data_IF_127262791606
#
_entry.id   IF_127262791606
#
_cell.length_a   1.000
_cell.length_b   1.000
_cell.length_c   1.000
_cell.angle_alpha   90.00
_cell.angle_beta   90.00
_cell.angle_gamma   90.00
#
_symmetry.space_group_name_H-M   'P 1'
#
loop_
_entity.id
_entity.type
_entity.pdbx_description
1 polymer ?
#
# COMPACT_ATOMS: atom_id res chain seq x y z
N UNK A 1 1.25 20.86 18.38
CA UNK A 1 -0.22 20.78 18.05
C UNK A 1 -1.21 19.31 18.06
N UNK A 2 -1.79 18.43 18.84
CA UNK A 2 -2.58 17.05 18.88
C UNK A 2 -2.84 16.94 17.02
N UNK A 3 -2.23 15.95 16.47
CA UNK A 3 -2.52 15.64 15.11
C UNK A 3 -3.88 14.72 15.19
N UNK A 4 -4.86 15.40 14.36
CA UNK A 4 -6.00 14.94 14.27
C UNK A 4 -5.80 13.49 13.82
N UNK A 5 -6.06 12.27 14.36
CA UNK A 5 -6.00 11.11 14.23
C UNK A 5 -7.38 10.69 13.19
N UNK A 6 -6.88 10.77 12.10
CA UNK A 6 -8.21 10.99 10.65
C UNK A 6 -8.73 9.59 11.10
N UNK A 7 -10.31 10.00 12.11
CA UNK A 7 -11.13 8.98 12.19
C UNK A 7 -11.44 7.71 10.96
N UNK A 8 -11.85 6.54 11.66
CA UNK A 8 -11.61 5.43 10.30
C UNK A 8 -13.02 5.55 9.52
N UNK A 9 -14.46 6.19 10.14
CA UNK A 9 -14.89 6.32 9.20
C UNK A 9 -14.96 7.79 8.15
N UNK A 10 -13.96 8.74 8.12
CA UNK A 10 -14.03 9.91 7.57
C UNK A 10 -12.80 9.34 6.45
N UNK A 11 -12.37 8.09 6.80
CA UNK A 11 -11.34 7.62 5.25
C UNK A 11 -11.92 6.60 4.58
N UNK A 12 -13.12 6.15 4.50
CA UNK A 12 -13.56 5.10 4.30
C UNK A 12 -14.58 6.12 3.38
N UNK A 13 -14.93 7.05 3.86
CA UNK A 13 -15.81 8.23 2.78
C UNK A 13 -15.06 8.56 1.73
N UNK A 14 -14.08 9.09 2.06
CA UNK A 14 -12.92 9.68 1.48
C UNK A 14 -12.77 8.39 0.51
N UNK A 15 -12.14 7.26 0.45
CA UNK A 15 -12.00 6.08 -0.16
C UNK A 15 -12.78 5.61 -1.06
N UNK A 16 -14.27 5.80 -0.67
CA UNK A 16 -15.50 5.43 -1.51
C UNK A 16 -15.53 6.74 -2.55
N UNK A 17 -15.50 7.99 -1.98
CA UNK A 17 -15.37 8.69 -3.22
C UNK A 17 -14.55 9.31 -4.39
N UNK A 18 -12.90 8.65 -4.19
CA UNK A 18 -12.05 8.55 -4.98
C UNK A 18 -12.03 7.45 -6.05
N UNK A 19 -13.19 6.39 -4.87
CA UNK A 19 -13.51 4.88 -6.23
C UNK A 19 -14.36 5.93 -7.15
N UNK A 20 -15.26 6.04 -6.67
CA UNK A 20 -16.44 7.04 -7.52
C UNK A 20 -16.22 7.79 -8.65
N UNK A 21 -14.95 8.56 -7.59
CA UNK A 21 -14.77 10.03 -8.59
C UNK A 21 -13.17 9.53 -10.03
N UNK A 22 -13.05 8.47 -10.34
CA UNK A 22 -12.33 7.93 -11.41
C UNK A 22 -11.11 8.72 -11.22
N UNK A 23 -10.62 8.82 -9.75
CA UNK A 23 -9.31 9.44 -9.17
C UNK A 23 -8.49 8.39 -8.88
N UNK A 24 -8.60 6.96 -9.02
CA UNK A 24 -7.90 5.49 -8.79
C UNK A 24 -7.66 5.01 -10.19
N UNK A 25 -6.60 4.77 -10.82
CA UNK A 25 -6.55 3.73 -11.31
C UNK A 25 -5.58 2.57 -10.69
N UNK A 26 -6.46 1.69 -11.72
CA UNK A 26 -5.48 0.28 -11.64
C UNK A 26 -5.05 -0.21 -12.86
N UNK A 27 -3.51 -0.79 -12.67
CA UNK A 27 -2.59 -1.13 -13.70
C UNK A 27 -2.48 -2.56 -13.62
N UNK A 28 -3.09 -2.52 -14.71
CA UNK A 28 -3.58 -4.10 -15.43
C UNK A 28 -2.16 -4.05 -16.10
N UNK A 29 -1.01 -3.48 -16.99
CA UNK A 29 0.08 -3.74 -17.49
C UNK A 29 1.04 -4.70 -16.87
N UNK A 30 0.70 -4.07 -15.05
CA UNK A 30 1.86 -4.90 -14.30
C UNK A 30 1.34 -6.20 -13.88
N UNK A 31 0.33 -7.11 -14.38
CA UNK A 31 0.09 -8.06 -13.37
C UNK A 31 0.46 -9.42 -14.44
N UNK A 32 1.08 -10.06 -13.28
CA UNK A 32 2.13 -10.99 -13.51
C UNK A 32 3.40 -10.74 -13.84
N UNK A 33 4.31 -9.22 -13.71
CA UNK A 33 5.05 -9.06 -13.85
C UNK A 33 6.31 -9.29 -13.20
N UNK A 34 7.31 -9.79 -12.91
CA UNK A 34 8.47 -10.33 -11.90
C UNK A 34 9.72 -8.94 -11.66
N UNK A 35 9.53 -8.94 -10.13
CA UNK A 35 10.05 -7.34 -9.92
C UNK A 35 11.00 -8.09 -8.24
N UNK A 36 12.32 -7.31 -8.55
CA UNK A 36 13.04 -7.55 -7.52
C UNK A 36 12.86 -6.85 -6.58
N UNK A 37 12.37 -7.36 -5.37
CA UNK A 37 12.31 -6.22 -4.35
C UNK A 37 13.30 -6.76 -2.84
N UNK A 38 14.21 -5.60 -2.66
CA UNK A 38 15.85 -5.79 -2.50
C UNK A 38 16.38 -7.57 -2.82
N UNK A 39 16.58 -8.84 -2.17
CA UNK A 39 17.41 -9.65 -2.94
C UNK A 39 16.20 -10.77 -3.23
N UNK A 40 14.45 -10.74 -3.15
CA UNK A 40 13.80 -11.02 -3.14
C UNK A 40 13.11 -10.92 -4.56
N UNK A 41 12.83 -11.87 -5.39
CA UNK A 41 11.89 -12.29 -6.25
C UNK A 41 10.47 -12.22 -5.97
N UNK A 42 9.57 -11.51 -6.49
CA UNK A 42 8.17 -11.17 -6.21
C UNK A 42 6.93 -11.07 -8.03
N UNK A 43 6.28 -11.49 -7.80
CA UNK A 43 5.24 -11.08 -8.92
C UNK A 43 4.15 -10.20 -8.33
N UNK A 44 3.81 -9.17 -9.39
CA UNK A 44 2.85 -8.55 -9.10
C UNK A 44 1.68 -8.77 -9.38
N UNK A 45 0.95 -8.79 -8.75
CA UNK A 45 -0.86 -9.22 -8.64
C UNK A 45 -1.68 -8.20 -8.54
N UNK A 46 -1.11 -7.07 -8.21
CA UNK A 46 -1.93 -5.80 -8.40
C UNK A 46 -1.24 -4.93 -8.18
N UNK A 47 -1.52 -3.38 -8.94
CA UNK A 47 -1.20 -2.28 -8.89
C UNK A 47 -2.42 -0.99 -9.02
N UNK A 48 -2.51 -0.21 -7.76
CA UNK A 48 -3.24 1.36 -7.71
C UNK A 48 -2.31 2.07 -7.90
N UNK A 49 -3.06 3.12 -8.26
CA UNK A 49 -2.46 4.77 -8.29
C UNK A 49 -3.48 5.85 -8.20
N UNK A 50 -3.00 7.17 -7.10
CA UNK A 50 -4.23 8.16 -7.29
C UNK A 50 -3.65 8.79 -8.33
N UNK A 51 -4.42 9.05 -9.22
CA UNK A 51 -4.43 10.00 -10.34
C UNK A 51 -4.35 11.43 -10.42
N UNK A 52 -4.97 11.93 -9.17
CA UNK A 52 -5.19 13.10 -8.13
C UNK A 52 -4.07 13.38 -7.50
N UNK A 53 -3.12 13.68 -7.58
CA UNK A 53 -1.77 14.46 -6.52
C UNK A 53 -2.34 15.18 -6.50
N UNK A 54 -3.02 16.01 -5.04
CA UNK A 54 -2.87 17.89 -4.45
C UNK A 54 -1.89 18.35 -5.47
N UNK A 55 -2.53 19.32 -6.18
CA UNK A 55 -1.78 20.05 -7.24
C UNK A 55 -1.14 21.41 -6.56
N UNK A 56 -0.05 20.80 -5.99
CA UNK A 56 1.30 21.58 -5.19
C UNK A 56 2.63 20.89 -5.48
N UNK A 57 2.90 20.25 -6.32
CA UNK A 57 3.83 19.65 -6.79
C UNK A 57 4.43 19.63 -7.84
N UNK A 58 5.12 20.71 -8.52
CA UNK A 58 5.38 20.61 -10.00
C UNK A 58 6.06 18.98 -10.14
N UNK A 59 6.59 18.06 -9.83
CA UNK A 59 6.97 17.01 -9.93
C UNK A 59 6.43 15.89 -9.28
N UNK A 60 5.83 14.98 -9.80
CA UNK A 60 4.87 13.95 -8.71
C UNK A 60 5.78 12.94 -8.30
N UNK A 61 7.35 12.88 -8.43
CA UNK A 61 8.00 11.70 -7.97
C UNK A 61 8.01 11.67 -6.82
N UNK A 62 7.42 10.32 -5.90
CA UNK A 62 7.81 9.84 -4.96
C UNK A 62 9.07 10.43 -4.20
N UNK A 63 8.65 10.22 -3.14
CA UNK A 63 10.61 11.19 -2.06
C UNK A 63 10.36 9.60 -1.15
N UNK A 64 9.37 8.79 -0.81
CA UNK A 64 9.49 7.81 -0.15
C UNK A 64 8.91 6.76 -0.61
N UNK A 65 9.54 5.17 -0.54
CA UNK A 65 9.67 4.04 -0.83
C UNK A 65 8.93 3.61 0.70
N UNK A 66 8.00 2.73 0.70
CA UNK A 66 7.90 1.97 1.56
C UNK A 66 7.39 0.51 1.37
N UNK A 67 8.33 -0.32 2.22
CA UNK A 67 8.09 -1.86 2.02
C UNK A 67 7.70 -2.35 2.92
N UNK A 68 6.42 -3.38 2.75
CA UNK A 68 6.05 -3.96 4.19
C UNK A 68 5.89 -5.22 3.40
N UNK A 69 6.59 -6.31 4.02
CA UNK A 69 6.93 -8.23 3.80
C UNK A 69 5.80 -8.39 5.20
N UNK A 70 4.93 -9.53 4.87
CA UNK A 70 4.37 -10.24 5.76
C UNK A 70 4.26 -12.09 5.17
N UNK A 71 3.78 -12.34 6.64
CA UNK A 71 3.03 -13.72 5.68
C UNK A 71 1.28 -13.89 6.27
N UNK A 72 0.13 -14.61 5.44
CA UNK A 72 -0.93 -13.95 5.98
C UNK A 72 -1.06 -15.42 7.38
N UNK A 73 -2.12 -15.28 8.23
CA UNK A 73 -2.05 -16.07 9.15
C UNK A 73 -3.32 -17.36 8.86
N UNK A 74 -4.27 -16.57 7.61
CA UNK A 74 -5.15 -17.62 7.24
C UNK A 74 -5.40 -17.31 5.86
N UNK A 75 -6.34 -18.08 5.31
CA UNK A 75 -6.68 -18.49 4.19
C UNK A 75 -5.78 -18.86 2.82
N UNK A 76 -5.59 -19.62 1.41
CA UNK A 76 -4.64 -19.99 1.19
C UNK A 76 -3.89 -18.29 -0.32
N UNK A 77 -2.69 -18.76 -0.41
CA UNK A 77 -1.91 -16.66 -1.15
C UNK A 77 -3.54 -16.75 -2.40
N UNK A 78 -4.30 -17.69 -3.26
CA UNK A 78 -5.53 -16.68 -4.01
C UNK A 78 -6.52 -16.45 -3.40
N UNK A 79 -7.28 -16.83 -2.21
CA UNK A 79 -8.31 -16.24 -1.41
C UNK A 79 -7.47 -14.78 -1.34
N UNK A 80 -6.28 -15.02 -0.55
CA UNK A 80 -5.95 -13.46 0.17
C UNK A 80 -5.24 -12.49 -1.16
N UNK A 81 -5.07 -12.93 -2.24
CA UNK A 81 -5.04 -12.13 -3.58
C UNK A 81 -6.62 -11.47 -3.30
N UNK A 82 -7.86 -12.04 -3.72
CA UNK A 82 -8.81 -11.70 -4.02
C UNK A 82 -9.25 -10.64 -2.31
N UNK A 83 -9.47 -11.03 -1.32
CA UNK A 83 -9.46 -10.38 -0.42
C UNK A 83 -8.27 -9.11 -0.07
N UNK A 84 -7.92 -8.70 -0.82
CA UNK A 84 -6.51 -7.93 -0.75
C UNK A 84 -7.66 -6.40 -1.28
N UNK A 85 -8.68 -6.41 -1.84
CA UNK A 85 -9.64 -5.85 -2.48
C UNK A 85 -10.30 -4.80 -1.16
N UNK A 86 -10.36 -5.37 -0.53
CA UNK A 86 -11.43 -4.68 1.25
C UNK A 86 -10.64 -3.90 1.68
N UNK A 87 -9.37 -3.37 1.80
CA UNK A 87 -8.65 -2.82 2.62
C UNK A 87 -8.19 -1.49 1.85
N UNK A 88 -8.72 -1.41 0.46
CA UNK A 88 -8.37 -0.61 -0.79
C UNK A 88 -8.51 0.72 0.02
N UNK A 89 -9.96 1.29 -0.06
CA UNK A 89 -10.73 2.63 0.18
C UNK A 89 -9.43 3.10 1.60
N UNK A 90 -9.43 1.90 2.60
CA UNK A 90 -8.78 2.58 3.88
C UNK A 90 -7.31 3.09 3.54
N UNK A 91 -6.41 2.73 2.06
CA UNK A 91 -5.85 2.36 1.69
C UNK A 91 -5.48 3.87 1.60
N UNK A 92 -5.88 3.68 -0.11
CA UNK A 92 -5.56 5.02 -0.82
C UNK A 92 -6.81 5.91 -0.51
N UNK A 93 -7.17 6.37 0.44
CA UNK A 93 -7.44 7.39 1.84
C UNK A 93 -6.59 8.26 2.31
N UNK A 94 -4.97 7.56 2.82
CA UNK A 94 -4.42 8.19 3.57
C UNK A 94 -3.81 9.80 2.97
N UNK A 95 -3.42 10.32 3.82
CA UNK A 95 -2.50 11.31 3.25
C UNK A 95 -1.25 11.39 2.65
N UNK A 96 -0.69 11.65 1.70
CA UNK A 96 0.31 11.78 0.91
C UNK A 96 0.80 10.53 0.08
N UNK A 97 -0.60 9.25 -0.10
CA UNK A 97 -0.57 8.21 -1.04
C UNK A 97 -0.91 8.39 -2.24
N UNK A 98 0.59 8.18 -2.68
CA UNK A 98 0.59 7.91 -4.34
C UNK A 98 0.13 6.23 -4.85
N UNK A 99 0.25 5.69 -4.50
CA UNK A 99 0.32 3.97 -5.17
C UNK A 99 0.75 3.21 -3.94
N UNK A 100 0.10 2.07 -4.55
CA UNK A 100 0.47 0.72 -3.99
C UNK A 100 0.74 -0.52 -4.78
N UNK A 101 2.02 -1.46 -4.57
CA UNK A 101 1.78 -2.22 -5.51
C UNK A 101 2.19 -3.74 -4.70
N UNK A 102 1.09 -4.86 -5.21
CA UNK A 102 0.80 -5.94 -3.94
C UNK A 102 2.10 -7.01 -5.19
N UNK A 103 2.46 -7.69 -4.15
CA UNK A 103 3.39 -8.61 -4.90
C UNK A 103 3.40 -9.97 -3.50
N UNK A 104 3.42 -11.06 -4.84
CA UNK A 104 3.51 -12.07 -3.91
C UNK A 104 5.00 -13.43 -4.63
N UNK A 105 5.58 -13.97 -3.41
CA UNK A 105 6.66 -14.06 -3.94
C UNK A 105 6.09 -16.08 -3.91
N UNK A 106 5.89 -16.91 -4.52
CA UNK A 106 5.76 -18.28 -4.97
C UNK A 106 6.74 -19.40 -3.93
N UNK A 107 7.81 -19.03 -4.62
CA UNK A 107 9.41 -19.26 -3.36
C UNK A 107 8.88 -18.98 -1.41
N UNK A 108 8.54 -18.02 -1.35
CA UNK A 108 8.71 -18.16 0.31
C UNK A 108 7.32 -17.99 0.89
N UNK A 109 6.27 -17.73 0.06
CA UNK A 109 4.99 -17.81 0.80
C UNK A 109 4.80 -16.08 1.04
N UNK A 110 6.04 -15.13 0.76
CA UNK A 110 5.62 -13.74 1.37
C UNK A 110 5.12 -12.95 0.77
N UNK A 111 4.18 -11.94 1.42
CA UNK A 111 3.50 -11.03 0.71
C UNK A 111 4.27 -9.80 0.76
N UNK A 112 4.54 -9.03 -0.50
CA UNK A 112 4.94 -7.57 0.04
C UNK A 112 4.00 -6.69 -0.83
N UNK A 113 3.69 -5.14 -0.07
CA UNK A 113 3.38 -4.09 -0.29
C UNK A 113 4.51 -3.14 -0.29
N UNK A 114 4.52 -3.13 -1.94
CA UNK A 114 5.29 -1.90 -1.78
C UNK A 114 4.24 -0.55 -2.28
N UNK A 115 4.41 0.44 -1.26
CA UNK A 115 4.00 1.81 -1.60
C UNK A 115 5.16 2.70 -2.01
N UNK A 116 4.29 4.00 -2.88
CA UNK A 116 4.94 5.09 -3.33
C UNK A 116 4.06 6.09 -2.42
N UNK A 117 5.15 7.25 -1.54
CA UNK A 117 4.50 8.33 -0.78
C UNK A 117 5.10 9.58 -1.12
N UNK A 118 4.75 10.69 -1.27
CA UNK A 118 4.36 12.21 -1.33
C UNK A 118 5.81 12.13 -0.43
N UNK A 119 6.04 11.76 1.08
CA UNK A 119 7.23 11.85 2.19
C UNK A 119 7.52 11.23 2.50
N UNK A 120 8.51 10.89 3.02
CA UNK A 120 9.02 10.17 4.46
C UNK A 120 8.12 10.15 5.45
N UNK A 121 7.64 11.58 6.08
CA UNK A 121 6.62 11.79 7.21
C UNK A 121 5.33 11.08 7.08
N UNK A 122 4.75 10.72 5.37
CA UNK A 122 3.42 10.30 5.29
C UNK A 122 3.40 8.95 5.56
N UNK A 123 4.69 8.39 4.73
CA UNK A 123 4.82 6.92 5.20
C UNK A 123 5.01 6.52 6.57
N UNK A 124 5.94 7.07 7.30
CA UNK A 124 5.78 7.04 8.78
C UNK A 124 4.53 7.05 9.30
N UNK A 125 3.52 7.97 9.42
CA UNK A 125 2.49 7.80 10.04
C UNK A 125 1.31 7.01 9.36
N UNK A 126 1.38 6.42 7.79
CA UNK A 126 1.15 5.03 7.69
C UNK A 126 1.40 3.87 8.03
N UNK A 127 2.55 3.66 8.67
CA UNK A 127 2.59 2.59 9.38
C UNK A 127 2.07 2.56 11.16
N UNK A 128 1.65 3.69 11.08
CA UNK A 128 1.02 3.97 13.07
C UNK A 128 -0.80 3.35 12.56
N UNK A 129 -0.73 3.62 11.73
CA UNK A 129 -2.25 3.73 10.93
C UNK A 129 -3.44 2.57 11.58
N UNK A 130 -4.66 2.80 11.53
CA UNK A 130 -5.17 1.56 12.00
C UNK A 130 -5.23 0.28 10.70
N UNK A 131 -4.70 0.60 9.47
CA UNK A 131 -5.04 -0.10 8.30
C UNK A 131 -3.63 -0.97 8.75
N UNK A 132 -2.45 -0.61 9.64
CA UNK A 132 -1.12 -1.83 9.51
C UNK A 132 -1.80 -2.65 10.81
N UNK A 133 -2.56 -2.02 11.87
CA UNK A 133 -3.16 -2.70 13.20
C UNK A 133 -3.76 -4.17 13.01
N UNK A 134 -4.41 -3.77 11.54
CA UNK A 134 -5.74 -4.73 11.01
C UNK A 134 -4.73 -5.81 10.07
N UNK A 135 -3.69 -5.31 9.49
CA UNK A 135 -2.62 -6.04 8.68
C UNK A 135 -1.59 -7.02 9.11
N UNK A 136 -1.50 -6.35 10.12
CA UNK A 136 -0.83 -7.11 11.59
C UNK A 136 -1.83 -8.20 12.37
N UNK A 137 -3.13 -7.95 12.61
CA UNK A 137 -3.95 -8.85 13.07
C UNK A 137 -4.10 -10.39 11.77
N UNK A 138 -4.08 -9.65 10.69
CA UNK A 138 -4.26 -11.05 9.37
C UNK A 138 -3.13 -11.81 9.48
N UNK A 139 -1.91 -11.03 9.80
CA UNK A 139 -0.60 -11.92 9.23
C UNK A 139 0.10 -12.46 10.37
N UNK A 140 0.53 -13.40 10.16
CA UNK A 140 1.52 -14.63 10.91
C UNK A 140 1.89 -13.80 11.68
N UNK A 141 1.69 -14.24 13.28
CA UNK A 141 2.93 -13.30 14.34
C UNK A 141 4.35 -13.53 13.74
N UNK A 142 4.85 -11.93 14.17
CA UNK A 142 6.10 -11.93 14.10
C UNK A 142 6.46 -11.71 12.34
N UNK A 143 5.65 -11.93 11.53
CA UNK A 143 5.97 -12.12 10.04
C UNK A 143 6.32 -10.59 9.23
N UNK A 144 5.40 -9.74 10.32
CA UNK A 144 5.31 -8.58 9.85
C UNK A 144 6.82 -7.64 9.73
N UNK A 145 6.95 -7.30 8.50
CA UNK A 145 8.52 -6.45 8.40
C UNK A 145 8.55 -5.45 7.89
N UNK A 146 8.76 -4.37 7.59
CA UNK A 146 8.69 -3.12 6.66
C UNK A 146 10.07 -2.55 7.41
N UNK A 147 10.19 -1.60 5.87
CA UNK A 147 11.24 -0.51 5.20
C UNK A 147 11.03 0.83 5.10
N UNK A 148 11.26 1.53 5.23
CA UNK A 148 11.29 3.44 4.54
C UNK A 148 12.48 3.42 3.74
N UNK A 149 12.31 3.51 2.75
CA UNK A 149 13.90 4.44 2.29
C UNK A 149 13.27 5.52 1.44
N UNK A 150 14.14 6.35 1.50
CA UNK A 150 13.72 7.85 0.31
C UNK A 150 13.72 7.14 -1.41
N UNK A 151 13.14 8.07 -1.64
CA UNK A 151 13.01 7.77 -3.58
C UNK A 151 14.76 8.03 -4.08
N UNK A 152 15.57 7.46 -4.92
CA UNK A 152 16.37 8.12 -5.49
C UNK A 152 15.58 9.85 -6.09
N UNK A 153 16.53 11.19 -6.54
CA UNK A 153 16.03 12.05 -6.72
C UNK A 153 15.50 11.84 -8.46
#
# INVERSE_FOLDING_TARGET
MPTKKNLPPLLIIRGLFLLLTGKLTFQTKFKNKYVKVDDKTFTVFRKVLLNTIPSNLKDPKPKAILKIFFKFNRFSPATNKILSLIPIPLIVSQIGFISKTWLFSEETGVFCGLYEWETTEAAKNYIKSYVIKLMEKRSLPGSLKYKITKSPD
#
